data_IF_338518321295
#
_entry.id   IF_338518321295
#
_cell.length_a   1.000
_cell.length_b   1.000
_cell.length_c   1.000
_cell.angle_alpha   90.00
_cell.angle_beta   90.00
_cell.angle_gamma   90.00
#
_symmetry.space_group_name_H-M   'P 1'
#
loop_
_entity.id
_entity.type
_entity.pdbx_description
1 polymer ?
#
# COMPACT_ATOMS: atom_id res chain seq x y z
N UNK A 1 -12.65 31.75 9.81
CA UNK A 1 -13.25 30.58 10.60
C UNK A 1 -12.73 29.48 9.29
N UNK A 2 -12.28 28.40 9.78
CA UNK A 2 -11.97 27.40 9.47
C UNK A 2 -13.01 26.55 8.36
N UNK A 3 -12.66 26.56 7.08
CA UNK A 3 -13.48 26.65 5.93
C UNK A 3 -13.67 24.69 5.85
N UNK A 4 -12.98 23.95 6.30
CA UNK A 4 -12.84 22.36 6.32
C UNK A 4 -12.83 21.83 7.86
N UNK A 5 -14.07 21.43 8.25
CA UNK A 5 -14.51 20.72 9.44
C UNK A 5 -13.89 19.14 9.08
N UNK A 6 -13.25 18.27 9.58
CA UNK A 6 -13.39 16.73 9.14
C UNK A 6 -14.43 16.41 10.59
N UNK A 7 -15.30 15.49 10.18
CA UNK A 7 -16.36 15.07 11.15
C UNK A 7 -15.44 13.00 11.04
N UNK A 8 -15.04 13.02 12.23
CA UNK A 8 -14.11 11.70 12.40
C UNK A 8 -15.02 10.65 12.97
N UNK A 9 -15.76 10.58 13.38
CA UNK A 9 -16.51 9.24 14.04
C UNK A 9 -17.07 9.84 15.33
N UNK A 10 -16.57 10.46 15.98
CA UNK A 10 -16.69 10.41 17.36
C UNK A 10 -17.66 11.16 18.42
N UNK A 11 -17.80 12.40 17.51
CA UNK A 11 -19.06 13.04 17.84
C UNK A 11 -20.41 13.33 16.87
N UNK A 12 -20.61 11.77 15.76
CA UNK A 12 -21.52 12.27 14.82
C UNK A 12 -22.62 12.98 14.74
N UNK A 13 -23.35 12.53 15.52
CA UNK A 13 -24.37 13.10 16.23
C UNK A 13 -24.85 14.78 16.22
N UNK A 14 -23.81 15.40 17.10
CA UNK A 14 -23.72 16.37 17.68
C UNK A 14 -22.96 17.40 16.22
N UNK A 15 -22.11 17.15 15.43
CA UNK A 15 -21.62 17.36 14.43
C UNK A 15 -22.30 17.73 13.12
N UNK A 16 -22.89 16.53 12.96
CA UNK A 16 -24.22 16.36 11.77
C UNK A 16 -25.30 17.65 11.90
N UNK A 17 -25.36 17.58 13.27
CA UNK A 17 -26.66 18.46 13.92
C UNK A 17 -26.14 20.11 13.51
N UNK A 18 -24.90 20.19 14.21
CA UNK A 18 -24.64 21.59 13.84
C UNK A 18 -24.02 21.77 12.49
N UNK A 19 -23.43 21.34 11.81
CA UNK A 19 -22.68 21.51 10.64
C UNK A 19 -23.26 21.23 9.10
N UNK A 20 -24.12 19.90 9.20
CA UNK A 20 -25.07 19.65 7.90
C UNK A 20 -25.82 20.99 7.23
N UNK A 21 -26.59 21.37 7.86
CA UNK A 21 -27.58 22.78 7.44
C UNK A 21 -26.84 23.74 6.76
N UNK A 22 -25.43 24.01 7.35
CA UNK A 22 -24.83 24.92 6.88
C UNK A 22 -23.48 24.22 5.78
N UNK A 23 -23.82 23.10 5.08
CA UNK A 23 -22.84 22.58 4.24
C UNK A 23 -23.05 22.46 2.74
N UNK A 24 -22.23 23.29 2.19
CA UNK A 24 -22.13 23.67 0.67
C UNK A 24 -21.56 22.46 -0.08
N UNK A 25 -21.18 21.77 0.28
CA UNK A 25 -20.27 20.42 -0.16
C UNK A 25 -19.56 19.35 1.20
N UNK A 26 -20.46 18.10 0.89
CA UNK A 26 -19.99 16.72 1.69
C UNK A 26 -18.88 15.99 0.87
N UNK A 27 -17.54 15.60 1.21
CA UNK A 27 -16.82 14.93 1.12
C UNK A 27 -16.82 13.69 1.91
N UNK A 28 -16.78 12.59 1.22
CA UNK A 28 -16.30 10.99 2.24
C UNK A 28 -15.59 10.50 1.97
N UNK A 29 -15.30 9.50 2.51
CA UNK A 29 -14.33 8.12 2.22
C UNK A 29 -14.80 6.98 3.18
N UNK A 30 -15.50 5.97 2.70
CA UNK A 30 -15.89 4.95 3.31
C UNK A 30 -15.36 3.79 3.08
N UNK A 31 -14.79 3.14 3.87
CA UNK A 31 -14.38 2.14 3.87
C UNK A 31 -14.90 1.14 4.89
N UNK A 32 -15.51 -0.31 3.61
CA UNK A 32 -15.91 -1.61 4.28
C UNK A 32 -15.35 -2.69 4.11
N UNK A 33 -15.49 -3.24 5.20
CA UNK A 33 -15.07 -4.80 5.07
C UNK A 33 -15.84 -5.81 5.25
N UNK A 34 -16.02 -7.04 4.65
CA UNK A 34 -17.08 -7.41 4.69
C UNK A 34 -16.91 -9.59 4.55
N UNK A 35 -17.17 -9.67 5.41
CA UNK A 35 -17.25 -11.00 5.38
C UNK A 35 -18.09 -12.58 4.60
N UNK A 36 -18.12 -13.06 3.78
CA UNK A 36 -18.92 -13.61 3.16
C UNK A 36 -18.84 -14.79 3.54
N UNK A 37 -20.11 -15.27 3.76
CA UNK A 37 -20.44 -16.36 4.96
C UNK A 37 -21.38 -17.09 3.60
N UNK A 38 -20.34 -17.87 2.58
CA UNK A 38 -21.20 -19.02 1.56
C UNK A 38 -21.87 -18.53 0.37
N UNK A 39 -22.78 -17.15 0.54
CA UNK A 39 -23.83 -16.37 -0.59
C UNK A 39 -22.89 -15.56 -1.07
N UNK A 40 -22.83 -16.11 -2.28
CA UNK A 40 -22.24 -15.37 -3.38
C UNK A 40 -22.71 -14.03 -4.23
N UNK A 41 -22.39 -13.27 -3.26
CA UNK A 41 -22.83 -11.54 -3.97
C UNK A 41 -21.63 -11.06 -4.42
N UNK A 42 -21.45 -11.37 -5.54
CA UNK A 42 -20.56 -10.80 -6.95
C UNK A 42 -21.15 -8.95 -6.18
N UNK A 43 -20.58 -8.58 -5.65
CA UNK A 43 -20.57 -7.08 -4.85
C UNK A 43 -19.94 -6.52 -6.47
N UNK A 44 -19.93 -6.06 -7.63
CA UNK A 44 -19.34 -5.56 -8.82
C UNK A 44 -18.90 -4.29 -8.41
N UNK A 45 -18.04 -3.65 -8.80
CA UNK A 45 -17.75 -1.86 -9.31
C UNK A 45 -19.01 -0.84 -9.96
N UNK A 46 -19.59 -2.15 -11.20
CA UNK A 46 -20.21 -1.37 -11.76
C UNK A 46 -21.48 -1.18 -10.92
N UNK A 47 -22.29 -1.92 -10.42
CA UNK A 47 -23.59 -1.86 -9.57
C UNK A 47 -23.42 -0.97 -8.71
N UNK A 48 -22.41 -0.86 -7.72
CA UNK A 48 -21.94 -0.27 -6.48
C UNK A 48 -22.18 1.28 -7.59
N UNK A 49 -20.88 1.13 -8.76
CA UNK A 49 -20.75 2.84 -9.47
C UNK A 49 -22.32 3.22 -10.13
N UNK A 50 -22.94 2.39 -10.01
CA UNK A 50 -24.73 2.60 -10.84
C UNK A 50 -25.58 2.96 -9.86
N UNK A 51 -25.51 2.65 -8.42
CA UNK A 51 -26.23 2.66 -7.40
C UNK A 51 -25.79 4.12 -6.60
N UNK A 52 -24.42 4.64 -6.83
CA UNK A 52 -23.99 5.84 -6.46
C UNK A 52 -24.81 7.12 -7.42
N UNK A 53 -24.49 6.35 -9.03
CA UNK A 53 -25.21 7.57 -10.07
C UNK A 53 -26.78 7.47 -9.53
N UNK A 54 -27.72 6.41 -9.65
CA UNK A 54 -28.93 6.84 -9.10
C UNK A 54 -29.04 7.89 -8.21
N UNK A 55 -28.51 7.47 -6.71
CA UNK A 55 -28.90 8.12 -5.93
C UNK A 55 -28.33 9.77 -6.17
N UNK A 56 -28.18 10.30 -7.07
CA UNK A 56 -26.90 11.43 -7.49
C UNK A 56 -25.64 11.58 -7.06
N UNK A 57 -25.27 10.94 -6.84
CA UNK A 57 -23.57 11.21 -6.04
C UNK A 57 -22.59 10.87 -7.72
N UNK A 58 -22.63 11.70 -8.52
CA UNK A 58 -21.67 11.57 -9.74
C UNK A 58 -20.32 11.89 -9.24
N UNK A 59 -20.44 12.37 -8.44
CA UNK A 59 -19.03 12.54 -8.47
C UNK A 59 -18.45 11.68 -6.73
N UNK A 60 -18.74 10.39 -6.98
CA UNK A 60 -18.15 9.16 -5.99
C UNK A 60 -17.32 8.12 -7.05
N UNK A 61 -16.57 8.21 -6.52
CA UNK A 61 -15.99 6.48 -6.92
C UNK A 61 -15.93 5.26 -5.98
N UNK A 62 -15.61 4.19 -6.42
CA UNK A 62 -15.44 2.64 -5.75
C UNK A 62 -13.98 1.84 -6.05
N UNK A 63 -13.92 1.82 -5.18
CA UNK A 63 -12.72 0.15 -4.97
C UNK A 63 -13.33 -1.20 -5.07
N UNK A 64 -13.50 -1.96 -4.74
CA UNK A 64 -14.00 -3.28 -4.51
C UNK A 64 -12.15 -4.20 -4.90
N UNK A 65 -12.02 -5.08 -3.73
CA UNK A 65 -11.35 -5.99 -3.35
C UNK A 65 -11.27 -6.93 -2.87
N UNK A 66 -11.40 -8.60 -3.69
CA UNK A 66 -11.60 -9.34 -3.00
C UNK A 66 -10.01 -10.07 -2.16
N UNK A 67 -10.08 -10.06 -1.27
CA UNK A 67 -8.78 -10.22 -0.45
C UNK A 67 -8.61 -11.71 0.06
N UNK A 68 -9.88 -12.07 -0.25
CA UNK A 68 -9.85 -13.53 -0.04
C UNK A 68 -11.21 -14.28 -0.46
N UNK A 69 -11.30 -15.72 -0.57
CA UNK A 69 -12.98 -16.31 -1.11
C UNK A 69 -13.72 -15.78 -0.07
N UNK A 70 -13.01 -15.44 0.70
CA UNK A 70 -14.15 -14.94 2.35
C UNK A 70 -14.17 -13.62 2.84
N UNK A 71 -13.56 -12.82 1.71
CA UNK A 71 -13.48 -11.40 2.46
C UNK A 71 -13.58 -10.21 1.54
N UNK A 72 -14.18 -9.48 1.69
CA UNK A 72 -14.15 -8.34 0.47
C UNK A 72 -14.26 -6.68 1.16
N UNK A 73 -13.29 -5.82 0.37
CA UNK A 73 -13.36 -4.50 0.76
C UNK A 73 -13.64 -3.51 -0.30
N UNK A 74 -14.67 -2.98 0.48
CA UNK A 74 -15.24 -1.80 -0.76
C UNK A 74 -14.50 -0.29 -0.08
N UNK A 75 -14.15 0.10 -0.73
CA UNK A 75 -13.70 1.76 -0.60
C UNK A 75 -14.55 2.54 -1.23
N UNK A 76 -15.64 3.78 -0.89
CA UNK A 76 -15.96 4.60 -1.59
C UNK A 76 -15.68 5.81 -0.95
N UNK A 77 -15.55 6.86 -2.28
CA UNK A 77 -15.00 7.88 -2.17
C UNK A 77 -15.63 9.21 -3.05
N UNK A 78 -15.53 10.72 -2.90
CA UNK A 78 -15.65 11.52 -3.76
C UNK A 78 -14.77 11.58 -3.99
N UNK A 79 -14.61 12.70 -5.39
CA UNK A 79 -14.18 12.90 -6.26
C UNK A 79 -13.73 14.65 -6.32
N UNK A 80 -12.89 15.39 -6.05
CA UNK A 80 -11.00 14.47 -6.25
C UNK A 80 -11.14 14.34 -4.46
N UNK A 81 -9.77 13.51 -4.92
CA UNK A 81 -9.81 12.67 -3.41
C UNK A 81 -9.26 13.35 -2.63
N UNK A 82 -9.97 13.47 -1.17
CA UNK A 82 -9.01 14.80 -0.28
C UNK A 82 -9.00 13.39 1.14
N UNK A 83 -8.75 12.25 0.55
CA UNK A 83 -8.44 11.72 2.11
C UNK A 83 -6.37 11.57 2.06
N UNK A 84 -6.39 10.84 3.19
CA UNK A 84 -4.52 10.63 3.20
C UNK A 84 -4.40 9.11 2.91
N UNK A 85 -5.50 8.72 3.58
CA UNK A 85 -4.92 7.04 4.17
C UNK A 85 -5.72 6.04 3.13
N UNK A 86 -5.79 4.90 2.56
CA UNK A 86 -6.01 3.79 1.55
C UNK A 86 -5.96 2.71 2.70
N UNK A 87 -6.71 1.58 2.61
CA UNK A 87 -6.28 0.88 3.52
C UNK A 87 -6.72 -0.60 2.67
N UNK A 88 -6.00 -1.63 2.50
CA UNK A 88 -6.76 -2.99 2.25
C UNK A 88 -6.60 -2.95 0.26
N UNK A 89 -6.51 -2.53 -0.11
CA UNK A 89 -6.22 -1.96 -1.54
C UNK A 89 -5.44 -3.32 -2.34
N UNK A 90 -6.34 -4.05 -3.16
CA UNK A 90 -5.66 -5.56 -3.82
C UNK A 90 -5.04 -5.01 -5.17
N UNK A 91 -4.60 -6.12 -6.15
CA UNK A 91 -4.41 -5.39 -7.38
C UNK A 91 -4.99 -5.14 -8.53
N UNK A 92 -6.58 -5.11 -8.31
CA UNK A 92 -7.60 -4.49 -9.07
C UNK A 92 -8.12 -3.15 -8.01
N UNK A 93 -7.38 -1.88 -8.80
CA UNK A 93 -7.90 -0.82 -8.58
C UNK A 93 -7.92 -0.08 -9.71
N UNK A 94 -8.74 1.47 -9.96
CA UNK A 94 -8.72 2.23 -10.96
C UNK A 94 -7.52 3.24 -11.35
N UNK A 95 -7.00 3.00 -12.47
CA UNK A 95 -5.91 4.16 -13.20
C UNK A 95 -6.30 5.11 -12.26
N UNK A 96 -6.39 5.76 -10.96
CA UNK A 96 -6.39 7.35 -11.02
C UNK A 96 -4.98 7.59 -10.02
N UNK A 97 -4.81 9.16 -9.95
CA UNK A 97 -4.16 9.35 -9.59
C UNK A 97 -4.13 9.75 -7.94
N UNK A 98 -4.00 9.30 -6.37
CA UNK A 98 -4.52 9.30 -5.79
C UNK A 98 -3.43 10.91 -4.64
N UNK A 99 -3.70 11.62 -5.37
CA UNK A 99 -2.54 12.72 -4.56
C UNK A 99 -2.39 13.12 -3.53
N UNK A 100 -3.26 13.21 -2.34
CA UNK A 100 -3.15 13.26 -1.01
C UNK A 100 -2.90 11.95 -0.38
N UNK A 101 -3.07 10.74 -1.16
CA UNK A 101 -3.05 9.55 -0.42
C UNK A 101 -1.26 8.97 0.54
N UNK A 102 -1.14 9.32 1.11
CA UNK A 102 0.48 8.94 2.29
C UNK A 102 0.43 8.04 3.06
N UNK A 103 -1.20 7.48 3.37
CA UNK A 103 -0.41 5.88 4.03
C UNK A 103 -1.47 4.85 3.09
N UNK A 104 -0.74 3.81 2.70
CA UNK A 104 -1.21 2.61 2.26
C UNK A 104 -1.09 1.32 2.48
N UNK A 105 -1.99 0.34 2.76
CA UNK A 105 -1.79 -0.94 2.98
C UNK A 105 -2.68 -1.76 2.45
N UNK A 106 -1.80 -2.66 1.32
CA UNK A 106 -1.82 -3.39 0.55
C UNK A 106 -2.14 -4.94 0.90
N UNK A 107 -3.32 -5.27 0.91
CA UNK A 107 -3.42 -7.08 0.87
C UNK A 107 -4.43 -7.16 -0.29
N UNK A 108 -3.89 -8.80 -0.29
CA UNK A 108 -4.16 -9.61 -1.78
C UNK A 108 -4.16 -10.90 -1.60
N UNK A 109 -4.99 -12.12 -1.67
CA UNK A 109 -4.75 -13.26 -2.10
C UNK A 109 -3.86 -13.79 -2.72
N UNK A 110 -4.03 -12.99 -3.93
CA UNK A 110 -2.86 -13.36 -5.14
C UNK A 110 -1.85 -13.01 -5.08
N UNK A 111 -0.43 -13.11 -5.26
CA UNK A 111 0.28 -12.94 -5.61
C UNK A 111 0.70 -11.87 -6.28
N UNK A 112 1.09 -10.48 -5.51
CA UNK A 112 1.73 -9.39 -6.64
C UNK A 112 2.83 -9.90 -7.35
N UNK A 113 2.33 -8.89 -8.16
CA UNK A 113 3.76 -8.84 -9.42
C UNK A 113 4.41 -7.82 -9.39
N UNK A 114 5.56 -7.94 -10.39
CA UNK A 114 6.34 -6.79 -10.34
C UNK A 114 5.75 -5.32 -10.73
N UNK A 115 4.76 -5.69 -12.11
CA UNK A 115 4.10 -4.57 -12.61
C UNK A 115 3.02 -3.88 -11.26
N UNK A 116 2.55 -4.14 -10.43
CA UNK A 116 1.87 -3.64 -8.92
C UNK A 116 2.45 -2.51 -8.79
N UNK A 117 3.87 -2.82 -8.54
CA UNK A 117 4.32 -2.12 -7.52
C UNK A 117 5.02 -0.62 -8.34
N UNK A 118 4.75 -0.81 -9.98
CA UNK A 118 5.21 0.69 -10.65
C UNK A 118 3.60 1.31 -10.87
N UNK A 119 2.28 0.41 -10.88
CA UNK A 119 1.33 0.95 -10.05
C UNK A 119 1.13 1.67 -9.42
N UNK A 120 1.38 1.33 -8.13
CA UNK A 120 1.74 2.15 -6.53
C UNK A 120 2.51 3.28 -7.03
N UNK A 121 3.84 3.33 -7.24
CA UNK A 121 4.53 4.46 -7.45
C UNK A 121 3.92 5.29 -8.63
N UNK A 122 3.12 5.06 -9.47
CA UNK A 122 2.40 5.84 -10.33
C UNK A 122 1.15 6.98 -9.79
N UNK A 123 -0.10 5.92 -8.98
CA UNK A 123 -1.14 6.19 -8.30
C UNK A 123 -0.55 7.14 -6.42
N UNK A 124 0.68 6.81 -6.25
CA UNK A 124 0.78 6.99 -4.82
C UNK A 124 1.72 7.97 -4.45
N UNK A 125 1.90 9.24 -5.60
CA UNK A 125 3.37 9.93 -5.93
C UNK A 125 3.74 10.58 -4.63
N UNK A 126 2.63 11.01 -3.64
CA UNK A 126 3.49 11.31 -1.85
C UNK A 126 3.53 10.36 -0.63
N UNK A 127 3.33 8.72 -1.43
CA UNK A 127 3.44 7.64 -0.18
C UNK A 127 4.57 7.72 0.40
N UNK A 128 3.99 7.63 2.19
CA UNK A 128 5.46 8.20 3.02
C UNK A 128 5.17 7.10 3.49
N UNK A 129 4.00 6.03 3.72
CA UNK A 129 3.83 4.36 4.83
C UNK A 129 3.24 3.51 3.68
N UNK A 130 3.87 2.67 3.60
CA UNK A 130 3.41 1.76 2.90
C UNK A 130 3.43 0.18 3.50
N UNK A 131 2.27 -0.30 3.60
CA UNK A 131 2.75 -1.64 4.67
C UNK A 131 1.74 -3.22 3.83
N UNK A 132 2.54 -3.72 3.44
CA UNK A 132 1.88 -5.09 2.76
C UNK A 132 1.50 -6.08 3.60
N UNK A 133 0.61 -6.87 2.82
CA UNK A 133 0.27 -8.03 3.69
C UNK A 133 -0.20 -8.86 2.55
N UNK A 134 0.87 -9.92 1.79
CA UNK A 134 0.78 -11.18 1.51
C UNK A 134 1.68 -12.05 1.84
N UNK A 135 0.98 -13.62 2.06
CA UNK A 135 2.56 -14.45 2.30
C UNK A 135 2.80 -15.11 1.36
N UNK A 136 1.62 -15.02 -0.33
CA UNK A 136 1.98 -16.07 -1.56
C UNK A 136 3.89 -14.96 -2.50
N UNK A 137 4.59 -16.08 -2.32
CA UNK A 137 5.57 -15.33 -3.02
C UNK A 137 5.74 -14.38 -4.08
N UNK A 138 6.14 -13.31 -4.45
CA UNK A 138 6.34 -12.55 -5.65
C UNK A 138 5.68 -12.98 -6.85
N UNK A 139 4.45 -12.99 -7.87
CA UNK A 139 4.29 -13.89 -8.93
C UNK A 139 5.23 -13.69 -10.05
N UNK A 140 5.88 -14.50 -10.40
CA UNK A 140 6.86 -14.78 -11.53
C UNK A 140 5.98 -14.94 -12.52
N UNK A 141 5.27 -13.68 -13.33
CA UNK A 141 4.77 -13.64 -14.41
C UNK A 141 5.99 -13.63 -15.41
N UNK A 142 5.71 -15.12 -15.87
CA UNK A 142 6.80 -15.27 -17.45
C UNK A 142 7.96 -14.12 -17.58
N UNK A 143 9.13 -14.40 -17.10
CA UNK A 143 9.89 -13.73 -17.10
C UNK A 143 10.81 -13.98 -18.37
N UNK A 144 9.85 -15.20 -19.57
CA UNK A 144 9.94 -15.78 -20.69
C UNK A 144 8.64 -15.47 -21.50
N UNK A 145 8.93 -13.86 -21.68
CA UNK A 145 8.47 -13.83 -23.45
C UNK A 145 9.54 -14.02 -24.24
N UNK A 146 9.47 -15.43 -24.63
CA UNK A 146 9.87 -15.56 -25.90
C UNK A 146 11.01 -15.26 -27.05
N UNK A 147 12.24 -14.56 -26.31
CA UNK A 147 12.96 -13.90 -27.13
C UNK A 147 14.28 -13.70 -25.83
N UNK A 148 15.66 -14.32 -26.32
CA UNK A 148 16.92 -14.04 -25.12
C UNK A 148 16.80 -12.80 -24.32
N UNK A 149 16.27 -12.00 -24.22
CA UNK A 149 16.44 -10.62 -24.00
C UNK A 149 15.68 -10.15 -22.52
N UNK A 150 16.66 -10.48 -21.28
CA UNK A 150 16.54 -9.78 -20.08
C UNK A 150 15.60 -8.86 -20.21
N UNK A 151 14.30 -8.29 -20.06
CA UNK A 151 13.82 -7.31 -19.88
C UNK A 151 14.09 -6.63 -18.42
N UNK A 152 15.02 -5.70 -18.69
CA UNK A 152 15.04 -4.65 -17.62
C UNK A 152 14.05 -3.75 -17.01
N UNK A 153 13.99 -3.95 -16.00
CA UNK A 153 12.33 -3.82 -16.17
C UNK A 153 13.10 -1.86 -15.29
N UNK A 154 12.51 -0.78 -15.77
CA UNK A 154 13.40 0.28 -14.54
C UNK A 154 12.69 0.52 -13.13
N UNK A 155 14.23 0.41 -12.77
CA UNK A 155 13.78 0.94 -11.22
C UNK A 155 12.43 1.80 -11.10
N UNK A 156 11.98 1.63 -10.02
CA UNK A 156 10.85 1.97 -9.33
C UNK A 156 11.10 2.86 -8.05
N UNK A 157 10.63 4.24 -8.70
CA UNK A 157 11.56 5.17 -7.87
C UNK A 157 9.98 5.47 -6.93
N UNK A 158 10.61 5.44 -5.17
CA UNK A 158 9.89 5.77 -4.39
C UNK A 158 10.37 6.96 -3.47
N UNK A 159 9.75 8.20 -4.17
CA UNK A 159 10.37 9.41 -3.55
C UNK A 159 10.30 10.35 -2.29
N UNK A 160 9.36 9.47 -1.34
CA UNK A 160 8.34 9.97 -0.23
C UNK A 160 8.65 8.90 1.06
N UNK A 161 9.00 7.74 0.34
CA UNK A 161 8.64 6.08 1.28
C UNK A 161 8.92 6.33 2.31
N UNK A 162 8.72 7.08 3.85
CA UNK A 162 9.48 6.94 5.14
C UNK A 162 9.50 5.32 6.04
N UNK A 163 8.67 4.91 5.66
CA UNK A 163 8.40 3.51 6.32
C UNK A 163 7.47 2.49 5.68
N UNK A 164 8.32 1.47 5.21
CA UNK A 164 7.68 0.36 5.13
C UNK A 164 7.80 -0.71 6.09
N UNK A 165 6.21 -1.34 5.89
CA UNK A 165 6.13 -2.71 6.64
C UNK A 165 5.80 -3.93 5.66
N UNK A 166 6.33 -4.86 6.24
CA UNK A 166 6.76 -6.02 4.90
C UNK A 166 6.88 -7.34 6.32
N UNK A 167 6.15 -7.14 7.31
CA UNK A 167 6.83 -8.03 8.51
C UNK A 167 5.87 -9.21 8.59
N UNK A 168 4.61 -8.80 7.97
CA UNK A 168 3.57 -10.41 7.22
C UNK A 168 3.08 -9.86 6.10
N UNK A 169 4.34 -10.50 4.82
CA UNK A 169 4.56 -10.72 4.13
C UNK A 169 5.68 -11.63 3.36
N UNK A 170 5.53 -12.15 2.65
CA UNK A 170 6.82 -13.24 2.04
C UNK A 170 7.95 -12.08 1.27
N UNK A 171 9.60 -12.53 1.78
CA UNK A 171 10.65 -11.97 1.49
C UNK A 171 10.83 -11.29 -0.02
N UNK A 172 9.88 -11.82 -0.69
CA UNK A 172 10.19 -11.20 -2.11
C UNK A 172 9.99 -9.61 -2.17
N UNK A 173 8.95 -9.27 -1.66
CA UNK A 173 8.33 -8.24 -0.93
C UNK A 173 9.42 -7.31 -0.55
N UNK A 174 9.73 -7.79 0.34
CA UNK A 174 11.35 -6.78 0.99
C UNK A 174 12.34 -6.83 -0.03
N UNK A 175 12.92 -7.94 -0.70
CA UNK A 175 13.67 -7.88 -1.61
C UNK A 175 13.25 -6.45 -3.07
N UNK A 176 12.28 -6.74 -3.56
CA UNK A 176 11.54 -5.79 -4.49
C UNK A 176 11.67 -3.92 -3.93
N UNK A 177 11.82 -3.65 -2.72
CA UNK A 177 11.99 -2.01 -2.14
C UNK A 177 13.91 -2.53 -1.49
N UNK A 178 14.29 -3.03 -1.17
CA UNK A 178 15.74 -3.38 -0.92
C UNK A 178 16.50 -2.97 -1.55
N UNK A 179 16.53 -4.19 -2.75
CA UNK A 179 17.25 -4.22 -3.92
C UNK A 179 17.47 -2.76 -5.13
N UNK A 180 18.73 -1.89 -4.53
CA UNK A 180 18.82 -1.36 -5.51
C UNK A 180 18.78 -0.87 -6.94
N UNK A 181 18.57 -2.26 -7.58
CA UNK A 181 18.15 -2.67 -9.48
C UNK A 181 16.79 -2.58 -9.21
N UNK A 182 16.16 -2.77 -8.03
CA UNK A 182 14.47 -3.14 -8.27
C UNK A 182 13.68 -1.93 -8.37
N UNK A 183 14.51 -1.22 -6.71
CA UNK A 183 13.45 -0.07 -6.40
C UNK A 183 14.56 1.25 -6.04
N UNK A 184 14.36 2.14 -5.95
CA UNK A 184 14.78 3.54 -5.45
C UNK A 184 14.10 4.11 -4.18
N UNK A 185 14.19 3.90 -2.68
CA UNK A 185 13.93 4.09 -1.87
C UNK A 185 14.47 5.46 -1.01
N UNK A 186 14.55 6.40 -1.36
CA UNK A 186 15.47 7.83 -1.31
C UNK A 186 15.35 7.98 0.25
N UNK A 187 14.40 7.90 1.25
CA UNK A 187 13.56 8.86 2.20
C UNK A 187 13.41 7.37 3.05
N UNK A 188 13.63 6.13 2.90
CA UNK A 188 13.47 4.96 3.49
C UNK A 188 13.75 5.21 5.21
N UNK A 189 13.79 5.64 6.39
CA UNK A 189 13.84 5.36 7.68
C UNK A 189 13.58 4.94 8.92
N UNK A 190 12.15 4.16 8.44
CA UNK A 190 11.95 2.97 9.14
C UNK A 190 11.41 1.95 8.55
N UNK A 191 11.98 0.68 8.96
CA UNK A 191 11.32 -0.69 8.13
C UNK A 191 11.07 -1.37 9.43
N UNK A 192 9.97 -1.90 9.33
CA UNK A 192 9.27 -3.00 9.85
C UNK A 192 9.14 -4.57 9.25
N UNK A 193 10.25 -5.34 9.33
CA UNK A 193 10.55 -6.87 9.06
C UNK A 193 10.68 -7.68 10.36
N UNK A 194 10.11 -9.59 9.18
CA UNK A 194 10.97 -9.88 9.47
C UNK A 194 12.78 -10.52 9.84
N UNK A 195 13.36 -10.45 10.93
CA UNK A 195 14.51 -10.49 11.08
C UNK A 195 15.51 -11.92 10.19
N UNK A 196 14.87 -12.91 10.08
CA UNK A 196 15.16 -13.67 9.48
C UNK A 196 15.22 -13.52 7.87
N UNK A 197 14.24 -12.90 7.31
CA UNK A 197 13.89 -12.27 5.83
C UNK A 197 14.75 -11.64 5.40
N UNK A 198 15.30 -10.43 6.61
CA UNK A 198 16.40 -9.83 6.62
C UNK A 198 17.52 -10.06 6.05
N UNK A 199 17.74 -11.45 6.76
CA UNK A 199 19.18 -11.65 6.72
C UNK A 199 19.18 -12.60 5.12
N UNK A 200 18.08 -13.05 5.13
CA UNK A 200 17.76 -13.89 3.68
C UNK A 200 18.19 -12.89 2.48
N UNK A 201 17.39 -11.84 2.69
CA UNK A 201 17.16 -10.78 1.41
C UNK A 201 19.17 -10.23 1.14
N UNK A 202 19.26 -9.71 2.34
CA UNK A 202 20.49 -9.17 2.60
C UNK A 202 22.14 -10.02 2.00
N UNK A 203 21.36 -11.19 2.46
CA UNK A 203 23.06 -12.21 2.26
C UNK A 203 23.54 -12.16 3.66
N UNK A 204 22.94 -12.59 4.98
CA UNK A 204 23.37 -12.30 5.96
C UNK A 204 24.50 -11.10 6.12
N UNK A 205 23.62 -9.48 5.75
CA UNK A 205 24.34 -8.41 5.55
C UNK A 205 25.25 -8.07 4.93
N UNK A 206 25.80 -9.05 3.87
CA UNK A 206 26.73 -8.88 2.37
C UNK A 206 27.05 -8.55 1.56
N UNK A 207 25.47 -8.28 0.89
CA UNK A 207 24.75 -8.06 -0.33
C UNK A 207 25.00 -6.81 -0.40
N UNK A 208 25.83 -6.42 -1.93
CA UNK A 208 25.56 -5.22 -1.92
C UNK A 208 24.28 -4.06 -2.44
N UNK A 209 23.98 -5.07 -3.68
CA UNK A 209 22.65 -4.44 -4.21
C UNK A 209 21.54 -3.81 -2.85
N UNK A 210 21.47 -4.26 -1.71
CA UNK A 210 20.21 -4.34 -0.81
C UNK A 210 20.78 -3.02 0.31
N UNK A 211 22.39 -3.02 0.32
CA UNK A 211 23.28 -2.33 1.25
C UNK A 211 22.96 -0.59 1.00
N UNK A 212 22.65 0.11 0.15
CA UNK A 212 22.66 1.64 -0.36
C UNK A 212 21.23 1.76 0.42
N UNK A 213 20.35 1.03 0.26
CA UNK A 213 19.02 1.05 0.62
C UNK A 213 18.70 0.61 2.16
N UNK A 214 18.57 0.00 2.57
CA UNK A 214 19.48 -0.17 4.12
C UNK A 214 20.00 0.97 5.01
N UNK A 215 21.53 1.38 4.26
CA UNK A 215 21.75 2.58 4.79
C UNK A 215 21.34 3.84 5.38
N UNK A 216 19.96 3.75 4.89
CA UNK A 216 19.30 4.89 5.23
C UNK A 216 18.34 4.21 6.50
N UNK A 217 18.02 3.42 6.83
CA UNK A 217 17.06 2.80 7.96
C UNK A 217 17.49 3.47 9.44
N UNK A 218 17.24 4.41 10.11
CA UNK A 218 17.21 4.44 11.16
C UNK A 218 16.43 3.74 12.26
N UNK A 219 15.60 3.12 12.06
CA UNK A 219 14.59 2.16 12.62
C UNK A 219 14.17 1.09 11.99
N UNK A 220 14.74 0.00 13.19
CA UNK A 220 14.47 -1.50 12.10
C UNK A 220 13.36 -2.05 13.50
N UNK A 221 12.44 -2.44 13.14
CA UNK A 221 11.16 -3.15 14.42
C UNK A 221 11.32 -4.17 13.36
N UNK A 222 12.00 -5.38 14.54
CA UNK A 222 11.91 -6.75 14.12
C UNK A 222 10.92 -7.17 15.61
N UNK A 223 10.45 -8.33 14.87
CA UNK A 223 9.68 -9.62 16.18
C UNK A 223 10.51 -10.39 16.48
N UNK A 224 11.72 -10.71 16.54
CA UNK A 224 13.32 -10.68 17.02
C UNK A 224 14.30 -10.16 17.02
N UNK A 225 15.19 -10.40 18.22
CA UNK A 225 16.45 -9.93 18.65
C UNK A 225 17.36 -9.50 17.65
N UNK A 226 17.93 -8.28 17.48
CA UNK A 226 18.75 -7.96 16.09
C UNK A 226 20.35 -8.91 16.38
N UNK A 227 21.09 -9.22 15.25
CA UNK A 227 22.16 -9.89 15.50
C UNK A 227 23.23 -8.84 15.57
N UNK A 228 23.81 -8.07 16.69
CA UNK A 228 25.48 -7.57 17.23
C UNK A 228 26.56 -7.64 16.38
N UNK A 229 26.35 -7.98 14.88
CA UNK A 229 27.28 -8.59 14.31
C UNK A 229 28.23 -7.18 13.72
N UNK A 230 29.15 -7.36 13.60
CA UNK A 230 30.02 -5.82 12.89
C UNK A 230 29.47 -5.49 11.54
N UNK A 231 29.14 -7.00 10.80
CA UNK A 231 28.19 -6.14 9.29
C UNK A 231 27.11 -6.10 9.19
N UNK A 232 26.34 -6.45 10.46
CA UNK A 232 25.12 -6.09 10.52
C UNK A 232 24.97 -4.26 10.52
N UNK A 233 25.80 -3.52 11.51
CA UNK A 233 26.24 -2.38 11.59
C UNK A 233 26.91 -1.61 10.36
N UNK A 234 27.71 -2.51 9.85
CA UNK A 234 28.14 -2.10 8.54
C UNK A 234 26.85 -1.85 7.29
N UNK A 235 25.60 -2.56 7.39
CA UNK A 235 24.62 -2.46 6.61
C UNK A 235 23.76 -1.39 7.04
N UNK A 236 23.67 -0.86 8.35
CA UNK A 236 22.76 -0.26 8.71
C UNK A 236 23.84 0.93 9.53
N UNK A 237 24.46 1.65 9.21
CA UNK A 237 25.08 2.85 9.33
C UNK A 237 24.41 3.88 10.63
N UNK A 238 22.89 3.85 10.14
CA UNK A 238 22.36 5.17 11.14
C UNK A 238 21.47 4.53 11.90
N UNK A 239 22.00 3.21 12.36
CA UNK A 239 20.84 2.58 13.68
C UNK A 239 21.51 3.13 14.79
#
# INVERSE_FOLDING_TARGET
KDRNTIIDGTCVQDDILVHVPQLHSFTFYINTYIEIDGLSHDLSREHIQQTLINIGQQNASCIVNYLSRCSVTCSIFCLPIAFNYLEYLGTVFPNIVFNYVTYLVVDDGDAFRHEIFVRFARSFPILKYLCIYNDEPQGSGDLTLSSGHTQSFSIIEYSHLTLLDVSSSDKDYLEQFLNETKAYVSCLTELEVSHRDLKTVTKNFTREETRRNCAKVKQLNTAQPLDNSQDFYHYFPSL
#
